data_IF_832249154889
#
_entry.id   IF_832249154889
#
_cell.length_a   1.000
_cell.length_b   1.000
_cell.length_c   1.000
_cell.angle_alpha   90.00
_cell.angle_beta   90.00
_cell.angle_gamma   90.00
#
_symmetry.space_group_name_H-M   'P 1'
#
loop_
_entity.id
_entity.type
_entity.pdbx_description
1 polymer ?
#
# COMPACT_ATOMS: atom_id res chain seq x y z
N UNK A 1 -23.98 -45.05 -7.46
CA UNK A 1 -23.87 -43.99 -8.14
C UNK A 1 -22.88 -42.54 -7.03
N UNK A 2 -22.20 -42.51 -6.69
CA UNK A 2 -21.58 -41.44 -5.10
C UNK A 2 -21.26 -40.69 -6.25
N UNK A 3 -21.47 -39.39 -6.35
CA UNK A 3 -21.36 -38.02 -7.28
C UNK A 3 -20.45 -37.34 -5.90
N UNK A 4 -19.21 -37.65 -6.25
CA UNK A 4 -17.92 -37.04 -5.78
C UNK A 4 -18.54 -35.45 -5.82
N UNK A 5 -18.59 -34.78 -4.69
CA UNK A 5 -18.86 -33.25 -5.29
C UNK A 5 -17.13 -32.76 -5.41
N UNK A 6 -16.69 -31.61 -6.22
CA UNK A 6 -15.30 -31.89 -6.28
C UNK A 6 -15.00 -30.67 -5.41
N UNK A 7 -13.79 -31.00 -4.84
CA UNK A 7 -13.33 -30.04 -4.08
C UNK A 7 -13.03 -28.35 -4.50
N UNK A 8 -14.45 -27.95 -3.72
CA UNK A 8 -14.36 -26.01 -4.09
C UNK A 8 -13.68 -25.56 -3.02
N UNK A 9 -12.10 -26.48 -2.69
CA UNK A 9 -11.21 -26.06 -1.93
C UNK A 9 -10.48 -25.21 -3.06
N UNK A 10 -11.15 -24.23 -3.75
CA UNK A 10 -10.63 -23.09 -5.19
C UNK A 10 -9.11 -22.86 -3.73
N UNK A 11 -7.78 -22.69 -4.19
CA UNK A 11 -6.74 -22.88 -3.67
C UNK A 11 -6.98 -20.94 -2.93
N UNK A 12 -7.54 -20.49 -1.72
CA UNK A 12 -7.05 -19.58 -1.07
C UNK A 12 -5.80 -18.61 -1.46
N UNK A 13 -5.93 -17.67 -1.70
CA UNK A 13 -4.42 -16.78 -2.51
C UNK A 13 -3.98 -16.94 -0.67
N UNK A 14 -2.28 -17.07 -0.91
CA UNK A 14 -1.52 -17.27 0.11
C UNK A 14 -0.63 -15.86 0.11
N UNK A 15 -0.92 -14.96 -0.93
CA UNK A 15 0.02 -13.53 -1.02
C UNK A 15 -0.84 -12.52 -2.45
N UNK A 16 -0.41 -11.49 -2.03
CA UNK A 16 -1.40 -10.26 -3.06
C UNK A 16 -0.87 -10.59 -4.49
N UNK A 17 0.34 -10.65 -4.83
CA UNK A 17 0.46 -11.26 -6.17
C UNK A 17 -0.19 -12.22 -7.07
N UNK A 18 -0.64 -13.18 -6.47
CA UNK A 18 -1.35 -13.96 -6.71
C UNK A 18 -3.11 -13.64 -7.27
N UNK A 19 -3.50 -12.14 -6.97
CA UNK A 19 -4.63 -11.06 -7.73
C UNK A 19 -3.73 -10.63 -9.05
N UNK A 20 -4.96 -10.46 -10.21
CA UNK A 20 -4.71 -9.30 -11.09
C UNK A 20 -4.28 -8.00 -10.56
N UNK A 21 -4.25 -7.07 -11.14
CA UNK A 21 -4.44 -5.35 -10.40
C UNK A 21 -6.10 -5.09 -10.21
N UNK A 22 -7.05 -5.61 -11.09
CA UNK A 22 -8.01 -5.35 -11.16
C UNK A 22 -8.69 -6.19 -9.88
N UNK A 23 -8.54 -7.66 -9.58
CA UNK A 23 -8.73 -8.32 -8.72
C UNK A 23 -7.92 -8.27 -7.27
N UNK A 24 -6.86 -7.66 -7.48
CA UNK A 24 -6.33 -6.94 -6.42
C UNK A 24 -7.61 -5.53 -5.55
N UNK A 25 -7.33 -4.61 -6.23
CA UNK A 25 -8.40 -3.56 -6.27
C UNK A 25 -9.73 -3.47 -5.96
N UNK A 26 -10.56 -4.93 -6.86
CA UNK A 26 -11.86 -4.67 -6.35
C UNK A 26 -11.67 -5.60 -5.12
N UNK A 27 -11.20 -6.58 -4.65
CA UNK A 27 -11.34 -7.34 -3.36
C UNK A 27 -11.02 -6.39 -2.35
N UNK A 28 -10.15 -5.19 -2.71
CA UNK A 28 -9.75 -4.05 -1.44
C UNK A 28 -11.03 -3.15 -1.04
N UNK A 29 -11.31 -2.91 -2.31
CA UNK A 29 -12.22 -2.00 -1.82
C UNK A 29 -13.79 -2.80 -1.63
N UNK A 30 -14.21 -3.96 -1.94
CA UNK A 30 -15.19 -4.55 -1.50
C UNK A 30 -14.68 -4.88 0.16
N UNK A 31 -13.80 -4.82 0.27
CA UNK A 31 -13.21 -4.96 1.86
C UNK A 31 -13.14 -6.62 2.08
N UNK A 32 -13.56 -7.37 1.22
CA UNK A 32 -13.04 -9.00 0.65
C UNK A 32 -11.57 -9.25 0.69
N UNK A 33 -11.05 -8.35 0.83
CA UNK A 33 -9.13 -8.85 0.75
C UNK A 33 -9.10 -9.01 2.44
N UNK A 34 -8.33 -10.75 2.22
CA UNK A 34 -7.79 -10.72 3.17
C UNK A 34 -6.66 -9.88 4.16
N UNK A 35 -7.00 -9.52 5.74
CA UNK A 35 -6.07 -8.71 6.06
C UNK A 35 -4.37 -9.73 6.03
N UNK A 36 -4.51 -10.25 6.29
CA UNK A 36 -2.74 -11.37 6.36
C UNK A 36 -2.11 -11.02 5.27
N UNK A 37 -2.82 -10.74 3.83
CA UNK A 37 -2.28 -10.51 2.62
C UNK A 37 -2.08 -9.05 2.70
N UNK A 38 -2.67 -7.86 3.66
CA UNK A 38 -2.17 -7.05 3.17
C UNK A 38 -1.09 -6.67 3.98
N UNK A 39 0.06 -7.16 3.18
CA UNK A 39 1.21 -6.64 3.91
C UNK A 39 1.89 -4.80 3.46
N UNK A 40 3.44 -4.82 4.14
CA UNK A 40 4.03 -3.43 3.27
C UNK A 40 3.59 -3.56 1.89
N UNK A 41 4.70 -4.62 1.29
CA UNK A 41 4.22 -4.53 -0.29
C UNK A 41 3.11 -4.41 -1.12
N UNK A 42 2.15 -5.24 -0.27
CA UNK A 42 0.59 -5.12 -0.80
C UNK A 42 -0.09 -3.15 -0.46
N UNK A 43 0.35 -2.89 0.09
CA UNK A 43 0.13 -1.19 0.52
C UNK A 43 0.96 -0.51 -0.72
N UNK A 44 2.20 -1.02 -0.75
CA UNK A 44 2.94 -0.19 -2.10
C UNK A 44 2.10 -0.21 -3.31
N UNK A 45 2.22 -1.99 -3.60
CA UNK A 45 1.33 -2.52 -5.00
C UNK A 45 -0.25 -1.44 -4.62
N UNK A 46 -0.88 -0.98 -3.49
CA UNK A 46 -2.17 -0.11 -3.88
C UNK A 46 -1.82 1.09 -4.19
N UNK A 47 -0.63 1.64 -3.44
CA UNK A 47 -0.52 3.17 -4.05
C UNK A 47 0.35 3.08 -5.88
N UNK A 48 1.18 2.02 -6.07
CA UNK A 48 1.27 2.09 -7.49
C UNK A 48 0.36 1.86 -8.40
N UNK A 49 -0.98 1.16 -8.23
CA UNK A 49 -1.87 1.19 -9.10
C UNK A 49 -2.70 2.08 -9.41
N UNK A 50 -3.07 2.83 -7.93
CA UNK A 50 -3.67 4.27 -7.64
C UNK A 50 -3.04 5.08 -8.65
N UNK A 51 -1.56 5.81 -8.20
CA UNK A 51 -0.83 6.03 -9.05
C UNK A 51 -0.74 6.40 -11.04
N UNK A 52 -1.33 4.73 -11.03
CA UNK A 52 -1.22 4.54 -12.56
C UNK A 52 -3.05 5.70 -13.02
N UNK A 53 -4.10 5.12 -12.49
CA UNK A 53 -5.37 5.25 -12.87
C UNK A 53 -5.79 7.06 -12.43
N UNK A 54 -4.65 7.80 -11.17
CA UNK A 54 -4.84 9.10 -10.52
C UNK A 54 -3.71 9.88 -10.82
N UNK A 55 -3.92 11.04 -10.88
CA UNK A 55 -2.97 12.04 -10.27
C UNK A 55 -2.56 11.97 -8.70
N UNK A 56 -1.76 12.29 -8.60
CA UNK A 56 -0.53 11.87 -6.87
C UNK A 56 -1.66 12.46 -5.89
N UNK A 57 -2.46 13.41 -5.85
CA UNK A 57 -3.22 14.22 -4.69
C UNK A 57 -4.48 12.95 -4.90
N UNK A 58 -4.63 12.71 -6.17
CA UNK A 58 -6.15 11.72 -5.78
C UNK A 58 -5.87 9.99 -5.46
N UNK A 59 -4.93 9.49 -6.11
CA UNK A 59 -4.31 8.40 -5.49
C UNK A 59 -3.80 8.67 -4.22
N UNK A 60 -3.08 9.58 -3.46
CA UNK A 60 -3.18 9.93 -2.02
C UNK A 60 -4.65 9.76 -0.79
N UNK A 61 -5.74 10.63 -1.82
CA UNK A 61 -6.75 10.39 -1.05
C UNK A 61 -7.64 8.91 -0.85
N UNK A 62 -7.57 8.30 -2.05
CA UNK A 62 -8.09 7.02 -2.28
C UNK A 62 -7.58 5.90 -1.46
N UNK A 63 -5.89 6.04 -1.26
CA UNK A 63 -4.80 5.46 -0.41
C UNK A 63 -5.32 5.59 1.11
N UNK A 64 -5.27 6.21 1.13
CA UNK A 64 -5.77 7.05 3.00
C UNK A 64 -7.10 6.48 3.40
N UNK A 65 -8.28 7.03 2.68
CA UNK A 65 -9.41 6.23 2.63
C UNK A 65 -9.74 5.14 2.98
N UNK A 66 -8.87 4.35 1.61
CA UNK A 66 -8.91 2.71 1.69
C UNK A 66 -8.03 2.20 2.86
N UNK A 67 -7.20 2.80 3.11
CA UNK A 67 -6.06 2.10 4.30
C UNK A 67 -6.91 2.01 5.61
N UNK A 68 -7.65 3.28 5.95
CA UNK A 68 -8.17 3.57 6.82
C UNK A 68 -9.62 2.56 7.24
N UNK A 69 -10.26 2.63 6.08
CA UNK A 69 -11.62 1.92 6.28
C UNK A 69 -11.03 0.77 6.45
N UNK A 70 -10.10 -0.09 5.55
CA UNK A 70 -9.34 -1.28 5.97
C UNK A 70 -9.15 -1.64 7.12
N UNK A 71 -8.53 -1.04 8.20
CA UNK A 71 -8.11 -0.84 9.64
C UNK A 71 -9.57 -0.75 9.98
N UNK A 72 -10.28 0.14 10.18
CA UNK A 72 -11.70 0.10 10.83
C UNK A 72 -12.30 -1.69 10.57
N UNK A 73 -12.55 -1.93 9.59
CA UNK A 73 -13.33 -3.24 9.08
C UNK A 73 -13.01 -4.32 9.73
N UNK A 74 -11.31 -4.08 9.50
CA UNK A 74 -10.52 -5.55 9.75
C UNK A 74 -9.47 -5.49 11.08
N UNK A 75 -9.55 -4.67 11.41
CA UNK A 75 -9.18 -4.05 12.96
C UNK A 75 -9.50 -3.25 13.75
N UNK A 76 -9.00 -3.09 14.66
CA UNK A 76 -9.51 -1.52 15.47
C UNK A 76 -9.03 -0.17 14.86
N UNK A 77 -8.96 -0.17 14.26
CA UNK A 77 -8.95 1.00 13.59
C UNK A 77 -7.17 2.24 14.29
N UNK A 78 -6.75 1.68 14.88
CA UNK A 78 -5.90 1.99 15.27
C UNK A 78 -4.40 1.79 15.00
N UNK A 79 -4.13 0.70 13.70
CA UNK A 79 -2.99 1.26 13.01
C UNK A 79 -2.74 1.89 11.89
N UNK A 80 -3.94 2.71 11.33
CA UNK A 80 -4.17 3.53 10.39
C UNK A 80 -2.93 4.99 10.98
N UNK A 81 -2.05 5.28 9.59
CA UNK A 81 -1.38 6.28 10.22
C UNK A 81 -1.28 6.92 9.04
N UNK A 82 -1.55 8.16 9.15
CA UNK A 82 -2.21 8.97 7.54
C UNK A 82 -0.43 10.00 7.10
N UNK A 83 0.11 10.31 7.64
CA UNK A 83 1.36 10.51 7.17
C UNK A 83 2.70 9.30 6.52
N UNK A 84 2.60 8.34 7.46
CA UNK A 84 3.04 7.05 6.55
C UNK A 84 2.63 6.31 5.69
N UNK A 85 1.19 6.85 5.58
CA UNK A 85 0.22 6.46 3.88
C UNK A 85 0.55 7.43 2.65
N UNK A 86 0.36 8.58 3.23
CA UNK A 86 0.98 9.92 2.21
C UNK A 86 2.29 9.82 1.97
N UNK A 87 3.09 9.71 2.57
CA UNK A 87 4.73 9.55 2.42
C UNK A 87 4.98 7.98 1.79
N UNK A 88 4.20 7.24 1.80
CA UNK A 88 4.13 5.69 0.89
C UNK A 88 3.93 6.01 -0.64
N UNK A 89 3.18 7.03 -0.67
CA UNK A 89 2.26 7.16 -2.10
C UNK A 89 3.46 8.12 -2.46
N UNK A 90 3.91 9.27 -1.96
CA UNK A 90 4.92 10.08 -2.29
C UNK A 90 5.96 9.30 -2.73
N UNK A 91 6.67 8.51 -2.00
CA UNK A 91 7.84 7.90 -2.63
C UNK A 91 7.75 6.60 -3.60
N UNK A 92 6.60 6.25 -3.76
CA UNK A 92 5.66 5.13 -4.54
C UNK A 92 6.30 5.91 -6.10
N UNK A 93 5.30 7.21 -6.05
CA UNK A 93 5.81 8.03 -7.34
C UNK A 93 6.65 8.65 -7.93
N UNK A 94 7.45 9.22 -6.78
CA UNK A 94 9.23 9.60 -7.02
C UNK A 94 9.81 8.50 -7.87
N UNK A 95 9.67 7.43 -6.97
CA UNK A 95 10.06 6.53 -8.30
C UNK A 95 9.57 5.73 -9.35
N UNK A 96 8.42 5.79 -9.54
CA UNK A 96 7.92 5.48 -10.39
C UNK A 96 8.45 6.42 -12.00
N UNK A 97 8.16 7.49 -11.46
CA UNK A 97 8.54 8.79 -12.41
C UNK A 97 10.12 8.63 -13.24
N UNK A 98 10.86 7.55 -12.57
CA UNK A 98 12.17 7.31 -12.60
C UNK A 98 12.43 5.55 -13.32
N UNK A 99 10.98 5.18 -12.93
CA UNK A 99 11.05 3.74 -13.36
C UNK A 99 10.93 3.74 -14.59
N UNK A 100 11.49 2.38 -15.83
CA UNK A 100 10.87 1.80 -16.72
C UNK A 100 9.53 0.39 -16.70
N UNK A 101 9.59 0.41 -15.37
CA UNK A 101 8.45 -0.77 -15.17
C UNK A 101 7.36 -0.28 -15.70
N UNK A 102 6.71 -1.46 -15.98
CA UNK A 102 5.54 -1.76 -16.66
C UNK A 102 4.42 -2.13 -15.48
N UNK A 103 4.92 -3.33 -14.62
CA UNK A 103 4.04 -4.15 -13.85
C UNK A 103 4.88 -3.47 -12.20
N UNK A 104 3.96 -3.91 -11.44
CA UNK A 104 4.28 -4.13 -10.23
C UNK A 104 5.38 -4.54 -9.78
N UNK A 105 5.69 -5.80 -10.02
CA UNK A 105 6.38 -6.76 -10.02
C UNK A 105 8.11 -6.28 -10.46
N UNK A 106 7.83 -5.91 -11.72
CA UNK A 106 9.11 -4.89 -11.81
C UNK A 106 9.77 -3.86 -11.24
N UNK A 107 8.48 -3.13 -10.98
CA UNK A 107 9.08 -1.66 -10.20
C UNK A 107 9.62 -2.12 -8.81
N UNK A 108 9.25 -2.86 -8.06
CA UNK A 108 9.81 -3.58 -6.95
C UNK A 108 11.03 -4.71 -6.78
N UNK A 109 11.43 -5.32 -7.73
CA UNK A 109 12.78 -5.99 -8.97
C UNK A 109 13.38 -4.63 -9.05
N UNK A 110 13.30 -3.17 -9.61
CA UNK A 110 14.27 -2.10 -9.90
C UNK A 110 14.29 -1.53 -8.71
N UNK A 111 13.55 -1.62 -7.85
CA UNK A 111 13.93 -0.63 -6.21
C UNK A 111 13.35 -1.70 -5.36
N UNK A 112 14.21 -2.59 -5.11
CA UNK A 112 14.04 -3.77 -4.16
C UNK A 112 14.20 -2.86 -2.88
N UNK A 113 14.85 -1.70 -2.41
CA UNK A 113 14.75 -0.98 -1.17
C UNK A 113 13.13 -0.49 -0.72
N UNK A 114 12.62 -0.24 -1.46
CA UNK A 114 11.22 -0.30 -0.96
C UNK A 114 10.43 -1.13 -0.06
N UNK A 115 10.76 -2.77 -0.57
CA UNK A 115 10.74 -3.09 0.21
C UNK A 115 11.28 -3.64 1.51
N UNK A 116 12.92 -3.85 1.82
CA UNK A 116 13.67 -4.38 2.41
C UNK A 116 14.15 -2.79 3.02
N UNK A 117 14.18 -1.90 2.54
CA UNK A 117 14.57 -0.70 3.47
C UNK A 117 13.87 0.61 3.43
N UNK A 118 12.53 0.42 3.71
CA UNK A 118 11.79 1.60 3.40
C UNK A 118 11.60 2.43 4.60
N UNK A 119 11.86 2.11 5.79
CA UNK A 119 11.69 2.90 7.39
C UNK A 119 13.26 3.76 7.18
N UNK A 120 14.24 3.46 6.56
CA UNK A 120 15.67 3.80 6.18
C UNK A 120 15.09 4.64 4.51
N UNK A 121 14.55 4.88 4.12
CA UNK A 121 14.23 5.85 3.19
C UNK A 121 13.55 6.95 3.66
N UNK A 122 12.39 6.61 4.70
CA UNK A 122 11.40 7.39 5.36
C UNK A 122 12.34 9.00 6.05
N UNK A 123 13.78 8.07 6.83
CA UNK A 123 14.81 8.66 7.63
C UNK A 123 15.31 9.20 7.23
N UNK A 124 15.22 10.14 5.68
CA UNK A 124 16.20 10.68 4.73
C UNK A 124 14.77 11.72 4.75
N UNK A 125 13.68 11.69 5.04
CA UNK A 125 12.35 12.43 4.91
C UNK A 125 12.00 13.27 5.93
N UNK A 126 11.85 12.45 7.39
CA UNK A 126 11.18 12.68 8.63
C UNK A 126 12.19 12.49 9.62
N UNK A 127 12.40 13.44 10.35
CA UNK A 127 12.06 13.08 11.62
C UNK A 127 11.77 12.31 12.75
N UNK A 128 12.62 11.48 13.39
CA UNK A 128 11.49 10.39 14.46
C UNK A 128 11.13 10.74 15.23
N UNK A 129 10.62 12.45 15.60
CA UNK A 129 10.15 13.45 16.02
C UNK A 129 8.53 13.46 15.72
N UNK A 130 8.89 13.66 13.93
CA UNK A 130 7.61 14.31 13.38
C UNK A 130 6.64 12.88 13.13
N UNK A 131 7.60 11.65 12.54
CA UNK A 131 6.30 10.59 12.78
C UNK A 131 5.74 9.62 14.05
N UNK A 132 6.77 10.13 15.26
CA UNK A 132 6.20 9.44 16.34
C UNK A 132 5.20 10.20 17.32
N UNK A 133 4.64 11.75 16.49
CA UNK A 133 4.15 12.13 17.20
C UNK A 133 2.37 11.51 16.36
N UNK A 134 1.53 11.66 17.61
CA UNK A 134 0.30 11.52 17.84
C UNK A 134 -0.62 12.17 16.99
N UNK A 135 -0.06 13.22 16.53
CA UNK A 135 -0.71 14.07 15.29
C UNK A 135 -0.69 13.41 14.08
N UNK A 136 0.53 12.88 13.80
CA UNK A 136 0.86 11.94 12.41
C UNK A 136 0.24 10.83 12.32
N UNK A 137 -0.83 10.48 12.96
CA UNK A 137 -1.51 9.39 12.95
C UNK A 137 -3.18 9.53 12.37
N UNK A 138 -3.38 10.81 12.79
CA UNK A 138 -5.24 12.28 12.04
C UNK A 138 -4.52 12.92 11.36
N UNK A 139 -3.25 13.76 11.22
CA UNK A 139 -3.10 14.83 10.58
C UNK A 139 -2.28 14.52 9.42
N UNK A 140 -2.19 14.72 7.96
CA UNK A 140 -0.81 14.57 7.71
C UNK A 140 0.35 15.91 7.76
N UNK A 141 1.54 15.48 8.03
CA UNK A 141 2.31 16.48 8.79
C UNK A 141 3.84 16.25 7.89
N UNK A 142 3.91 17.22 6.75
CA UNK A 142 4.97 17.34 5.79
C UNK A 142 6.18 16.93 6.38
N UNK A 143 7.20 16.15 5.53
CA UNK A 143 8.69 16.41 5.73
C UNK A 143 9.48 17.80 6.65
N UNK A 144 10.11 16.94 7.44
CA UNK A 144 10.78 18.39 8.17
C UNK A 144 12.64 17.77 7.83
N UNK A 145 12.60 17.00 6.73
CA UNK A 145 14.38 17.23 6.33
C UNK A 145 14.35 17.35 5.32
N UNK A 146 13.54 16.35 4.05
CA UNK A 146 14.34 16.20 2.78
C UNK A 146 12.43 16.26 2.12
N UNK A 147 12.32 17.09 1.14
CA UNK A 147 11.12 16.83 0.49
C UNK A 147 10.83 15.84 -0.38
N UNK A 148 9.58 15.31 -1.02
CA UNK A 148 9.76 14.24 -1.79
C UNK A 148 9.93 15.06 -3.03
N UNK A 149 10.80 15.30 -3.57
CA UNK A 149 10.67 15.93 -5.25
C UNK A 149 11.30 15.00 -6.01
#
# INVERSE_FOLDING_TARGET
MSCTRPNLEMQRPHHHSQYTDKEFIHAFESRGFPPNLFTHEAHLRLAWIYLIQYDESLAIDKTCQGIQNFDQFHGDGTKYHVTLTVASVKVVHHFRQKSTATTFEEFIIEYPRLITSFKELLSLHYGKEVISDPKAKTIYLEPDLLPFT
#
